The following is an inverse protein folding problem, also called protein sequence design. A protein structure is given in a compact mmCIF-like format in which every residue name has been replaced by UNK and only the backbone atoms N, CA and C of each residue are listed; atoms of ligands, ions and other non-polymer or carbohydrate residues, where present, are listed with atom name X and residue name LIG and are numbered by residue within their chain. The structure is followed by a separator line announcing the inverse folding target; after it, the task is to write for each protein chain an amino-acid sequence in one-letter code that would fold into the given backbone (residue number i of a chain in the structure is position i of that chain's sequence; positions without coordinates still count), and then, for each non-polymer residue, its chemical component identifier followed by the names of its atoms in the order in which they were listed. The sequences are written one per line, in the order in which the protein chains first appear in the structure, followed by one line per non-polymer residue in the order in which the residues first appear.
data_IF_368501883419
#
_entry.id   IF_368501883419
#
_cell.length_a   1.000
_cell.length_b   1.000
_cell.length_c   1.000
_cell.angle_alpha   90.00
_cell.angle_beta   90.00
_cell.angle_gamma   90.00
#
_symmetry.space_group_name_H-M   'P 1'
#
loop_
_entity.id
_entity.type
_entity.pdbx_description
1 polymer ?
#
# COMPACT_ATOMS: atom_id res chain seq x y z
N UNK A 1 27.53 -7.47 -65.23
CA UNK A 1 26.56 -7.92 -64.37
C UNK A 1 27.01 -8.65 -62.94
N UNK A 2 26.00 -7.54 -62.17
CA UNK A 2 26.49 -7.29 -60.20
C UNK A 2 25.53 -8.46 -59.86
N UNK A 3 26.30 -9.23 -58.86
CA UNK A 3 25.14 -9.77 -57.68
C UNK A 3 24.99 -9.23 -56.61
N UNK A 4 23.58 -9.41 -56.99
CA UNK A 4 22.76 -8.66 -55.15
C UNK A 4 22.58 -9.84 -54.40
N UNK A 5 23.39 -9.78 -53.47
CA UNK A 5 22.99 -10.35 -52.31
C UNK A 5 21.60 -10.24 -51.59
N UNK A 6 20.88 -11.27 -51.38
CA UNK A 6 19.89 -10.91 -50.57
C UNK A 6 20.06 -11.34 -48.87
N UNK A 7 19.66 -9.74 -48.08
CA UNK A 7 19.88 -9.87 -46.47
C UNK A 7 18.47 -10.56 -46.16
N UNK A 8 18.55 -11.52 -45.67
CA UNK A 8 17.33 -11.81 -44.92
C UNK A 8 17.37 -11.71 -43.10
N UNK A 9 16.46 -10.14 -43.13
CA UNK A 9 16.73 -9.13 -42.02
C UNK A 9 15.53 -10.22 -40.87
N UNK A 10 16.19 -10.91 -40.15
CA UNK A 10 15.08 -11.59 -38.63
C UNK A 10 14.49 -9.98 -37.97
N UNK A 11 13.04 -10.11 -38.12
CA UNK A 11 12.14 -9.31 -37.32
C UNK A 11 12.26 -10.29 -36.15
N UNK A 12 13.22 -9.54 -34.67
CA UNK A 12 12.69 -9.92 -33.48
C UNK A 12 11.19 -9.07 -32.91
N UNK A 13 10.61 -9.91 -32.89
CA UNK A 13 8.81 -9.45 -32.13
C UNK A 13 9.78 -9.93 -30.35
N UNK A 14 9.96 -8.34 -30.21
CA UNK A 14 9.69 -7.88 -28.48
C UNK A 14 8.51 -7.73 -28.62
N UNK A 15 8.08 -8.73 -26.88
CA UNK A 15 6.87 -9.01 -26.70
C UNK A 15 7.19 -7.89 -25.50
N UNK A 16 5.93 -6.77 -25.36
CA UNK A 16 5.37 -5.77 -24.78
C UNK A 16 5.46 -6.86 -23.77
N UNK A 17 5.33 -6.98 -22.88
CA UNK A 17 4.64 -7.15 -21.43
C UNK A 17 4.18 -5.85 -21.02
N UNK A 18 2.63 -6.06 -20.70
CA UNK A 18 2.03 -4.72 -19.93
C UNK A 18 2.19 -4.67 -18.82
N UNK A 19 3.41 -3.46 -18.65
CA UNK A 19 3.55 -3.10 -17.51
C UNK A 19 2.49 -2.43 -16.64
N UNK A 20 1.45 -3.08 -15.45
CA UNK A 20 0.43 -2.54 -15.08
C UNK A 20 0.60 -0.93 -14.45
N UNK A 21 -0.08 0.37 -15.16
CA UNK A 21 -0.12 1.80 -14.69
C UNK A 21 -0.27 1.86 -13.14
N UNK A 22 1.25 2.45 -12.98
CA UNK A 22 1.04 2.69 -11.54
C UNK A 22 0.26 4.12 -11.36
N UNK A 23 -0.91 3.99 -10.93
CA UNK A 23 -2.00 5.21 -10.61
C UNK A 23 -0.77 5.86 -9.81
N UNK A 24 -0.43 7.39 -10.28
CA UNK A 24 -0.03 8.47 -10.21
C UNK A 24 -0.63 8.43 -8.59
N UNK A 25 -0.05 8.77 -7.35
CA UNK A 25 -0.31 9.20 -6.39
C UNK A 25 -1.03 10.53 -6.54
N UNK A 26 -2.60 11.26 -6.48
CA UNK A 26 -3.36 12.12 -6.26
C UNK A 26 -2.46 13.17 -5.62
N UNK A 27 -2.48 14.34 -5.75
CA UNK A 27 -2.22 15.40 -4.99
C UNK A 27 -2.86 15.60 -3.82
N UNK A 28 -2.81 14.85 -3.19
CA UNK A 28 -3.28 14.63 -1.78
C UNK A 28 -3.17 16.08 -1.26
N UNK A 29 -3.60 17.01 -0.58
CA UNK A 29 -3.49 18.03 0.27
C UNK A 29 -3.64 18.16 1.46
N UNK A 30 -2.89 18.42 2.61
CA UNK A 30 -2.60 19.14 3.55
C UNK A 30 -4.20 19.55 4.13
N UNK A 31 -5.23 18.76 5.04
CA UNK A 31 -5.92 19.20 5.43
C UNK A 31 -6.26 19.61 6.96
N UNK A 32 -7.01 20.43 7.49
CA UNK A 32 -6.85 20.70 8.60
C UNK A 32 -7.96 20.06 9.92
N UNK A 33 -7.11 19.54 10.59
CA UNK A 33 -7.31 18.27 11.31
C UNK A 33 -8.11 19.06 12.95
N UNK A 34 -8.95 18.71 13.38
CA UNK A 34 -9.24 18.91 14.87
C UNK A 34 -8.27 17.88 15.47
N UNK A 35 -7.96 19.34 16.84
CA UNK A 35 -6.64 18.90 17.72
C UNK A 35 -7.04 17.16 18.39
N UNK A 36 -8.01 16.61 18.62
CA UNK A 36 -8.19 15.34 19.39
C UNK A 36 -7.89 14.27 18.05
N UNK A 37 -8.05 14.59 16.85
CA UNK A 37 -8.33 13.66 15.80
C UNK A 37 -6.26 13.44 15.66
N UNK A 38 -5.44 14.54 15.74
CA UNK A 38 -4.51 14.92 15.24
C UNK A 38 -4.15 13.85 16.52
N UNK A 39 -4.10 14.27 17.50
CA UNK A 39 -3.47 13.73 19.12
C UNK A 39 -3.98 12.35 18.96
N UNK A 40 -5.09 11.59 18.41
CA UNK A 40 -5.44 10.38 18.34
C UNK A 40 -4.37 10.05 17.09
N UNK A 41 -4.45 10.47 16.07
CA UNK A 41 -3.21 9.67 15.29
C UNK A 41 -2.11 9.75 15.94
N UNK A 42 -1.20 11.14 16.35
CA UNK A 42 -0.29 11.20 17.01
C UNK A 42 0.30 9.76 18.07
N UNK A 43 -0.64 9.51 19.14
CA UNK A 43 -0.77 8.51 19.74
C UNK A 43 -0.29 7.15 19.10
N UNK A 44 -1.50 6.71 17.80
CA UNK A 44 -1.31 5.40 16.97
C UNK A 44 0.39 5.28 16.20
N UNK A 45 0.75 6.28 15.82
CA UNK A 45 1.87 6.56 14.99
C UNK A 45 2.95 6.34 16.29
N UNK A 46 3.19 6.84 17.25
CA UNK A 46 4.00 6.92 18.09
C UNK A 46 4.00 5.59 18.32
N UNK A 47 3.56 4.73 19.02
CA UNK A 47 3.71 3.38 19.68
C UNK A 47 4.04 2.66 18.95
N UNK A 48 5.36 2.39 19.39
CA UNK A 48 6.54 1.33 19.06
C UNK A 48 6.63 -0.19 19.13
N UNK A 49 5.28 -0.75 19.37
CA UNK A 49 4.86 -2.23 19.56
C UNK A 49 5.60 -2.83 18.25
N UNK A 50 5.98 -3.68 18.84
CA UNK A 50 6.55 -4.63 17.45
C UNK A 50 4.94 -5.11 16.59
N UNK A 51 5.18 -5.50 15.71
CA UNK A 51 3.96 -5.77 14.73
C UNK A 51 3.88 -7.48 14.80
N UNK A 52 3.87 -7.96 15.72
CA UNK A 52 3.49 -9.13 16.04
C UNK A 52 1.95 -9.69 16.12
N UNK A 53 1.28 -10.49 15.18
CA UNK A 53 0.09 -10.62 15.50
C UNK A 53 0.02 -11.59 17.23
N UNK A 54 -1.50 -11.05 17.85
CA UNK A 54 -1.49 -12.03 18.61
C UNK A 54 -2.56 -12.85 18.52
N UNK A 55 -3.56 -13.84 19.19
CA UNK A 55 -4.59 -14.73 18.57
C UNK A 55 -5.57 -14.84 20.07
N UNK A 56 -6.56 -14.42 20.11
CA UNK A 56 -7.25 -14.85 21.51
C UNK A 56 -7.19 -16.58 21.44
N UNK A 57 -7.65 -16.95 20.78
CA UNK A 57 -7.77 -18.38 20.65
C UNK A 57 -7.02 -19.08 19.37
N UNK A 58 -7.26 -20.78 19.41
CA UNK A 58 -6.10 -21.64 18.61
C UNK A 58 -7.02 -21.09 16.57
N UNK A 59 -8.32 -21.00 16.44
CA UNK A 59 -8.78 -20.97 15.35
C UNK A 59 -8.51 -19.43 14.34
N UNK A 60 -8.68 -18.50 15.57
CA UNK A 60 -7.87 -17.51 15.18
C UNK A 60 -6.30 -17.23 14.47
N UNK A 61 -5.84 -18.18 15.22
CA UNK A 61 -4.51 -18.16 14.56
C UNK A 61 -4.49 -19.20 13.73
N UNK A 62 -5.46 -20.50 12.90
CA UNK A 62 -5.27 -20.97 12.02
C UNK A 62 -5.96 -20.60 11.11
N UNK A 63 -6.62 -19.64 11.16
CA UNK A 63 -7.23 -18.29 9.93
C UNK A 63 -6.03 -17.81 9.60
N UNK A 64 -5.20 -16.51 10.55
CA UNK A 64 -4.40 -16.50 10.15
C UNK A 64 -2.80 -16.78 9.59
N UNK A 65 -2.98 -17.90 9.72
CA UNK A 65 -1.33 -19.14 9.46
C UNK A 65 -1.85 -19.33 7.86
N UNK A 66 -3.27 -19.89 7.43
CA UNK A 66 -3.90 -19.94 6.02
C UNK A 66 -3.78 -18.80 5.44
N UNK A 67 -4.30 -17.48 5.55
CA UNK A 67 -3.83 -16.42 5.13
C UNK A 67 -2.57 -16.00 5.19
N UNK A 68 -1.53 -16.28 5.78
CA UNK A 68 -0.30 -15.67 5.50
C UNK A 68 0.26 -16.38 4.25
N UNK A 69 0.03 -17.78 4.49
CA UNK A 69 0.34 -19.24 3.35
C UNK A 69 -0.06 -18.83 2.05
N UNK A 70 -1.33 -18.34 2.35
CA UNK A 70 -2.12 -17.85 0.87
C UNK A 70 -1.47 -16.77 0.55
N UNK A 71 -1.29 -15.70 0.90
CA UNK A 71 -1.13 -14.61 0.85
C UNK A 71 0.80 -14.47 0.64
N UNK A 72 1.55 -15.13 1.28
CA UNK A 72 3.03 -15.38 1.06
C UNK A 72 3.19 -15.91 -0.81
N UNK A 73 2.02 -17.28 -1.22
CA UNK A 73 2.41 -17.66 -2.70
C UNK A 73 1.94 -16.71 -3.65
N UNK A 74 0.58 -15.96 -3.13
CA UNK A 74 0.53 -15.15 -4.48
C UNK A 74 1.74 -13.85 -4.13
N UNK A 75 2.26 -13.51 -3.41
CA UNK A 75 2.85 -12.24 -3.57
C UNK A 75 4.56 -12.47 -3.88
N UNK A 76 4.82 -13.76 -3.78
CA UNK A 76 6.03 -14.95 -4.56
C UNK A 76 7.11 -13.76 -5.71
N UNK A 77 6.01 -13.43 -6.40
CA UNK A 77 6.93 -13.11 -7.49
C UNK A 77 7.00 -12.05 -7.47
N UNK A 78 6.56 -11.05 -6.56
CA UNK A 78 6.64 -9.29 -6.32
C UNK A 78 8.09 -9.34 -4.81
N UNK A 79 7.80 -10.32 -4.18
CA UNK A 79 8.92 -9.67 -2.89
C UNK A 79 9.02 -11.48 -2.88
N UNK A 80 10.13 -11.95 -3.77
CA UNK A 80 10.75 -13.38 -3.71
C UNK A 80 11.48 -13.81 -2.26
N UNK A 81 11.95 -13.14 -1.89
CA UNK A 81 12.83 -13.61 -0.43
C UNK A 81 11.79 -13.96 0.42
N UNK A 82 11.17 -15.08 1.08
CA UNK A 82 10.44 -15.59 1.59
C UNK A 82 10.03 -14.82 3.38
N UNK A 83 11.01 -15.07 4.17
CA UNK A 83 11.43 -14.14 5.56
C UNK A 83 10.76 -12.90 5.38
N UNK A 84 11.41 -11.92 4.26
CA UNK A 84 10.70 -10.37 4.00
C UNK A 84 9.22 -10.52 3.46
N UNK A 85 9.45 -11.32 2.77
CA UNK A 85 7.74 -11.81 2.45
C UNK A 85 6.42 -12.27 3.97
N UNK A 86 7.11 -12.61 4.75
CA UNK A 86 6.17 -13.52 5.89
C UNK A 86 6.52 -12.03 6.68
N UNK A 87 7.44 -11.38 7.32
CA UNK A 87 7.79 -10.21 7.98
C UNK A 87 6.54 -8.92 7.22
N UNK A 88 6.69 -9.24 6.29
CA UNK A 88 5.66 -8.02 5.55
C UNK A 88 4.46 -8.51 5.60
N UNK A 89 4.44 -9.68 5.26
CA UNK A 89 2.66 -10.10 5.24
C UNK A 89 2.00 -9.84 7.23
N UNK A 90 2.80 -10.31 8.08
CA UNK A 90 2.76 -9.98 9.35
C UNK A 90 2.25 -8.83 9.77
N UNK A 91 3.43 -7.39 9.17
CA UNK A 91 3.06 -6.21 9.13
C UNK A 91 2.18 -5.60 8.45
N UNK A 92 1.62 -5.80 8.00
CA UNK A 92 0.55 -5.43 6.68
C UNK A 92 -1.04 -5.70 7.61
N UNK A 93 -0.96 -7.48 7.61
CA UNK A 93 -1.83 -8.02 9.13
C UNK A 93 -2.25 -6.93 10.10
N UNK A 94 -1.06 -6.97 10.74
CA UNK A 94 -0.89 -6.03 12.33
C UNK A 94 -1.31 -5.06 12.12
N UNK A 95 -1.11 -3.81 11.20
CA UNK A 95 -1.21 -2.53 11.45
C UNK A 95 -2.78 -2.46 10.80
N UNK A 96 -3.07 -3.05 9.91
CA UNK A 96 -4.35 -3.01 8.82
C UNK A 96 -5.81 -3.48 10.23
N UNK A 97 -5.08 -4.69 10.94
CA UNK A 97 -5.83 -4.81 11.89
C UNK A 97 -6.02 -3.86 13.28
N UNK A 98 -5.21 -3.15 13.42
CA UNK A 98 -5.11 -2.27 14.38
C UNK A 98 -5.89 -1.19 14.27
N UNK A 99 -5.61 -0.79 12.93
CA UNK A 99 -6.78 0.14 12.38
C UNK A 99 -7.94 0.31 11.95
N UNK A 100 -8.59 -1.23 12.00
CA UNK A 100 -10.17 -1.95 12.21
C UNK A 100 -10.39 -1.80 10.38
N UNK A 101 -9.16 -2.12 10.04
CA UNK A 101 -8.84 -2.14 8.13
C UNK A 101 -8.94 -3.50 7.90
N UNK A 102 -9.27 -4.05 6.79
CA UNK A 102 -9.32 -5.04 6.17
C UNK A 102 -7.95 -6.05 5.56
N UNK A 103 -7.10 -6.57 6.24
CA UNK A 103 -5.11 -6.93 5.67
C UNK A 103 -5.42 -7.09 4.07
N UNK A 104 -6.30 -7.74 3.60
CA UNK A 104 -6.49 -7.73 1.98
C UNK A 104 -6.89 -6.18 0.84
N UNK A 105 -7.45 -5.28 1.34
CA UNK A 105 -7.85 -4.20 1.26
C UNK A 105 -6.77 -3.11 1.22
N UNK A 106 -6.02 -3.49 2.53
CA UNK A 106 -4.63 -2.80 2.39
C UNK A 106 -3.18 -3.36 1.52
N UNK A 107 -3.82 -4.76 0.97
CA UNK A 107 -2.77 -4.95 0.43
C UNK A 107 -2.57 -4.81 -1.25
N UNK A 108 -4.15 -4.61 -1.18
CA UNK A 108 -4.82 -3.99 -2.71
C UNK A 108 -4.31 -2.72 -3.18
N UNK A 109 -4.55 -1.74 -1.83
CA UNK A 109 -3.40 -0.83 -2.04
C UNK A 109 -2.32 -0.41 -2.30
N UNK A 110 -1.85 -1.17 -1.24
CA UNK A 110 0.12 -0.96 -1.51
C UNK A 110 0.16 -1.36 -3.53
N UNK A 111 -0.39 -2.64 -3.49
CA UNK A 111 -0.10 -2.51 -5.17
C UNK A 111 -0.36 -1.82 -6.13
N UNK A 112 -1.60 -1.02 -5.92
CA UNK A 112 -2.03 -0.35 -6.87
C UNK A 112 -0.87 1.26 -6.42
N UNK A 113 -0.28 1.08 -5.30
CA UNK A 113 0.25 2.67 -4.30
C UNK A 113 2.02 2.86 -5.21
N UNK A 114 2.17 1.32 -4.84
CA UNK A 114 4.06 1.36 -4.59
C UNK A 114 4.33 -0.28 -5.78
N UNK A 115 3.52 -1.03 -6.07
CA UNK A 115 3.56 -2.16 -6.49
C UNK A 115 4.19 -3.25 -5.21
N UNK A 116 4.26 -2.80 -3.93
CA UNK A 116 5.69 -3.73 -3.29
C UNK A 116 6.85 -2.85 -2.87
N UNK A 117 6.92 -2.41 -3.85
CA UNK A 117 8.40 -1.33 -3.04
C UNK A 117 8.88 -0.46 -2.53
N UNK A 118 9.41 -0.82 -1.17
CA UNK A 118 9.81 -0.23 -0.22
C UNK A 118 10.39 1.20 -0.14
N UNK A 119 10.90 1.66 -1.34
CA UNK A 119 11.71 2.35 -1.54
C UNK A 119 10.56 3.31 -2.73
N UNK A 120 10.00 2.93 -2.99
CA UNK A 120 9.17 4.07 -3.90
C UNK A 120 8.76 5.23 -3.47
N UNK A 121 9.34 6.42 -4.62
CA UNK A 121 8.89 8.00 -4.21
C UNK A 121 8.35 8.05 -5.85
N UNK A 122 6.49 8.83 -5.41
CA UNK A 122 6.01 9.14 -6.42
C UNK A 122 6.91 10.87 -6.89
N UNK A 123 5.96 11.63 -8.47
CA UNK A 123 6.35 12.44 -8.97
C UNK A 123 6.56 13.56 -7.80
N UNK A 124 5.22 13.15 -7.03
CA UNK A 124 4.81 14.65 -5.81
C UNK A 124 5.26 14.42 -4.33
N UNK A 125 6.24 13.44 -4.40
CA UNK A 125 7.16 13.18 -3.42
C UNK A 125 6.12 12.20 -1.79
N UNK A 126 5.38 11.68 -2.36
CA UNK A 126 5.03 10.60 -2.01
C UNK A 126 5.87 8.93 -1.72
N UNK A 127 5.92 8.53 -0.61
CA UNK A 127 6.71 7.06 -0.27
C UNK A 127 6.31 6.20 -0.13
N UNK A 128 7.32 5.09 0.15
CA UNK A 128 7.05 3.74 0.26
C UNK A 128 6.04 3.39 0.07
N UNK A 129 5.47 1.61 0.91
CA UNK A 129 4.67 1.12 0.17
C UNK A 129 3.31 1.47 0.35
N UNK A 130 2.89 2.63 1.26
CA UNK A 130 1.23 2.42 0.87
C UNK A 130 1.46 4.15 0.26
N UNK A 131 2.68 5.11 -0.17
CA UNK A 131 2.57 6.28 -0.65
C UNK A 131 2.02 7.36 0.43
N UNK A 132 2.69 7.40 1.43
CA UNK A 132 2.58 8.20 2.65
C UNK A 132 3.00 9.83 2.44
N UNK A 133 2.38 10.80 1.70
CA UNK A 133 3.02 12.06 1.70
C UNK A 133 3.87 12.43 3.10
N UNK A 134 4.99 13.22 2.67
CA UNK A 134 5.76 13.47 3.56
C UNK A 134 5.48 14.85 4.79
N UNK A 135 4.17 15.79 4.37
CA UNK A 135 3.44 16.49 5.34
C UNK A 135 2.85 15.71 6.76
N UNK A 136 2.34 14.54 6.33
CA UNK A 136 2.08 13.51 7.73
C UNK A 136 3.42 13.79 8.94
N UNK A 137 4.22 13.13 8.22
CA UNK A 137 5.36 13.42 9.69
C UNK A 137 5.04 14.69 10.34
N UNK A 138 5.10 15.77 9.60
CA UNK A 138 4.79 17.18 10.86
C UNK A 138 3.71 17.38 11.35
N UNK A 139 2.32 17.14 10.88
CA UNK A 139 1.07 16.49 11.43
C UNK A 139 1.11 15.99 12.31
N UNK A 140 1.30 14.76 12.47
CA UNK A 140 0.99 13.43 12.77
C UNK A 140 2.69 13.12 13.87
N UNK A 141 3.38 13.65 13.33
CA UNK A 141 5.11 12.43 13.69
C UNK A 141 5.79 13.45 14.43
N UNK A 142 7.09 12.64 13.88
CA UNK A 142 8.19 13.26 14.62
C UNK A 142 9.05 14.17 13.46
N UNK A 143 8.07 14.73 12.25
CA UNK A 143 9.15 15.36 11.32
C UNK A 143 10.13 14.30 10.53
N UNK A 144 10.11 12.73 11.35
CA UNK A 144 10.98 12.33 10.11
C UNK A 144 10.68 12.06 9.08
N UNK A 145 10.94 12.33 8.10
CA UNK A 145 10.47 11.85 6.42
C UNK A 145 10.93 10.84 6.04
N UNK A 146 12.45 10.69 6.65
CA UNK A 146 12.86 9.36 5.91
C UNK A 146 12.36 7.76 6.42
N UNK A 147 11.95 8.02 7.66
CA UNK A 147 11.24 7.08 8.52
C UNK A 147 10.04 6.41 7.79
N UNK A 148 9.40 6.98 7.01
CA UNK A 148 8.29 7.11 5.61
C UNK A 148 9.35 5.68 5.00
N UNK A 149 10.28 5.16 5.10
CA UNK A 149 10.43 4.09 4.10
C UNK A 149 10.84 2.61 5.51
N UNK A 150 10.65 3.21 6.32
CA UNK A 150 10.68 1.92 7.27
C UNK A 150 9.02 1.21 7.13
N UNK A 151 9.08 0.03 7.30
CA UNK A 151 8.31 -1.23 6.52
C UNK A 151 7.20 -0.84 7.85
N UNK A 152 7.16 -0.72 9.01
CA UNK A 152 6.04 -0.90 10.03
C UNK A 152 5.69 1.24 10.07
N UNK A 153 6.57 1.58 9.90
CA UNK A 153 6.47 3.27 10.30
C UNK A 153 5.40 3.61 8.73
N UNK A 154 5.90 3.04 7.92
CA UNK A 154 5.38 3.49 6.58
C UNK A 154 3.47 2.58 6.60
N UNK A 155 3.64 1.86 6.73
CA UNK A 155 2.04 0.86 7.32
C UNK A 155 0.97 1.15 8.04
N UNK A 156 1.72 1.91 9.39
CA UNK A 156 0.79 2.33 10.22
C UNK A 156 0.38 3.49 10.16
N UNK A 157 1.41 4.39 8.93
CA UNK A 157 0.78 6.02 8.93
C UNK A 157 -0.30 5.70 7.76
N UNK A 158 0.04 4.79 6.44
CA UNK A 158 -1.40 4.85 5.83
C UNK A 158 -2.28 4.10 6.39
N UNK A 159 -2.56 3.09 6.82
CA UNK A 159 -3.26 2.74 7.86
C UNK A 159 -4.37 3.43 8.49
N UNK A 160 -3.48 4.50 9.32
CA UNK A 160 -4.54 5.17 10.44
C UNK A 160 -4.70 6.45 10.31
N UNK A 161 -4.10 6.86 8.61
CA UNK A 161 -4.47 7.91 7.84
C UNK A 161 -5.70 7.09 6.98
N UNK A 162 -5.48 6.34 6.50
CA UNK A 162 -6.98 5.57 5.37
C UNK A 162 -7.93 5.69 6.47
N UNK A 163 -7.97 4.83 8.36
CA UNK A 163 -8.94 4.77 9.10
C UNK A 163 -9.39 6.06 9.13
N UNK A 164 -8.79 7.28 9.38
CA UNK A 164 -9.59 8.51 9.55
C UNK A 164 -10.22 8.74 8.14
N UNK A 165 -9.94 8.91 7.44
CA UNK A 165 -10.54 9.28 5.95
C UNK A 165 -11.70 8.04 5.99
N UNK A 166 -11.59 6.81 5.82
CA UNK A 166 -12.91 6.01 6.48
C UNK A 166 -13.70 6.37 7.66
N UNK A 167 -13.92 7.12 8.72
CA UNK A 167 -14.07 7.94 9.40
C UNK A 167 -15.04 8.99 9.06
N UNK A 168 -14.04 10.01 8.50
CA UNK A 168 -15.08 11.52 7.73
C UNK A 168 -15.71 10.82 6.57
N UNK A 169 -15.58 9.81 5.94
CA UNK A 169 -16.30 9.45 4.81
C UNK A 169 -17.84 8.36 5.28
N UNK A 170 -18.02 8.36 6.81
CA UNK A 170 -18.80 7.57 6.91
C UNK A 170 -18.85 6.44 6.72
N UNK A 171 -18.05 5.70 6.56
CA UNK A 171 -17.88 4.09 6.21
C UNK A 171 -17.66 3.78 4.55
N UNK A 172 -17.90 5.26 3.75
CA UNK A 172 -18.19 4.76 2.77
C UNK A 172 -16.57 4.76 1.92
N UNK A 173 -16.05 3.20 2.09
CA UNK A 173 -14.62 3.23 1.47
C UNK A 173 -14.25 3.57 -0.02
N UNK A 174 -15.30 3.97 -0.71
CA UNK A 174 -14.99 4.24 -1.90
C UNK A 174 -14.28 6.26 -2.19
N UNK A 175 -15.17 6.88 -0.96
CA UNK A 175 -15.04 8.13 -0.96
C UNK A 175 -13.62 8.33 -0.06
N UNK A 176 -13.24 7.32 0.88
CA UNK A 176 -12.16 7.49 1.65
C UNK A 176 -10.77 7.04 0.86
N UNK A 177 -11.15 6.38 -0.14
CA UNK A 177 -9.87 5.79 -1.23
C UNK A 177 -9.76 6.86 -1.70
N UNK A 178 -10.94 7.58 -2.52
CA UNK A 178 -10.44 8.53 -3.50
C UNK A 178 -9.68 10.17 -2.59
N UNK A 179 -10.13 10.21 -1.68
CA UNK A 179 -9.92 10.88 -0.06
C UNK A 179 -8.10 10.63 0.23
N UNK A 180 -7.75 9.81 0.18
CA UNK A 180 -6.45 8.80 0.53
C UNK A 180 -5.66 9.42 -0.53
N UNK A 181 -5.73 9.24 -2.05
CA UNK A 181 -5.23 10.08 -2.88
C UNK A 181 -5.13 11.11 -3.04
N UNK A 182 -6.27 11.56 -3.04
CA UNK A 182 -6.74 13.25 -3.38
C UNK A 182 -7.32 13.54 -4.76
N UNK A 183 -7.93 12.58 -5.60
CA UNK A 183 -8.70 12.23 -6.36
C UNK A 183 -10.26 12.23 -5.76
N UNK A 184 -10.65 12.38 -4.45
CA UNK A 184 -11.99 12.47 -3.52
C UNK A 184 -12.94 12.99 -5.68
N UNK A 185 -13.92 11.90 -5.16
CA UNK A 185 -15.15 12.07 -6.55
C UNK A 185 -15.22 11.45 -7.58
N UNK A 186 -13.66 11.12 -8.15
CA UNK A 186 -13.07 10.51 -8.97
C UNK A 186 -13.53 9.27 -8.79
N UNK A 187 -13.64 8.25 -9.75
CA UNK A 187 -13.35 6.68 -10.15
C UNK A 187 -12.24 6.43 -10.05
N UNK A 188 -11.57 6.22 -10.84
CA UNK A 188 -10.08 5.51 -11.34
C UNK A 188 -9.38 4.84 -10.27
N UNK A 189 -8.98 6.01 -9.50
CA UNK A 189 -8.37 5.48 -8.20
C UNK A 189 -9.00 4.12 -7.06
N UNK A 190 -10.25 4.92 -6.85
CA UNK A 190 -11.04 3.59 -5.78
C UNK A 190 -11.62 2.33 -6.56
N UNK A 191 -11.60 2.45 -7.87
CA UNK A 191 -11.67 1.27 -8.88
C UNK A 191 -10.67 0.41 -8.80
N UNK A 192 -9.34 0.99 -9.22
CA UNK A 192 -8.18 0.33 -9.30
C UNK A 192 -7.65 -0.32 -8.02
N UNK A 193 -8.02 0.33 -6.55
CA UNK A 193 -8.00 -0.29 -5.71
C UNK A 193 -8.62 -1.40 -5.25
N UNK A 194 -10.21 -1.31 -5.54
CA UNK A 194 -11.02 -2.61 -5.72
C UNK A 194 -10.58 -3.66 -6.00
N UNK A 195 -10.09 -3.06 -7.08
CA UNK A 195 -10.28 -4.18 -7.93
C UNK A 195 -8.86 -5.47 -7.82
N UNK A 196 -7.29 -4.55 -7.54
CA UNK A 196 -6.83 -5.00 -6.81
C UNK A 196 -6.91 -5.85 -5.76
N UNK A 197 -7.91 -5.51 -4.91
CA UNK A 197 -8.39 -6.14 -3.28
C UNK A 197 -8.79 -7.57 -4.00
N UNK A 198 -9.94 -7.89 -5.03
CA UNK A 198 -10.45 -9.00 -5.16
C UNK A 198 -9.40 -10.10 -5.71
N UNK A 199 -8.11 -9.18 -5.76
CA UNK A 199 -7.00 -10.50 -6.07
C UNK A 199 -6.23 -11.23 -4.54
N UNK A 200 -6.40 -10.24 -3.38
CA UNK A 200 -6.47 -10.69 -2.10
C UNK A 200 -7.43 -10.92 -1.10
N UNK A 201 -8.47 -11.24 -1.84
CA UNK A 201 -9.58 -11.97 -1.05
C UNK A 201 -9.80 -13.42 -0.59
#
# INVERSE_FOLDING_TARGET
MSLLSRWLGAVALAGLLPAAPLALAGNQKEEALADSVRLALSNAIKDATPPTPTFRNPSDQARYQNWLETMSYRLKRKLPDEQTRKEFLATVWYEARRAGLDPGMVLGLIQVESAYRKYAVSIVGARGYMQVMPFWTNVIGDSNRRALFDMQTNLRYGCAILRMYLDMEAGNLYLALGRYNGSRGKPEYPNAVLAAWNNWK
#
